data_IF_496384342559
#
_entry.id   IF_496384342559
#
_cell.length_a   1.000
_cell.length_b   1.000
_cell.length_c   1.000
_cell.angle_alpha   90.00
_cell.angle_beta   90.00
_cell.angle_gamma   90.00
#
_symmetry.space_group_name_H-M   'P 1'
#
loop_
_entity.id
_entity.type
_entity.pdbx_description
1 polymer ?
#
# COMPACT_ATOMS: atom_id res chain seq x y z
N UNK A 1 -10.75 22.96 -1.31
CA UNK A 1 -9.46 22.31 -0.50
C UNK A 1 -8.34 23.45 -0.62
N UNK A 2 -8.17 23.87 0.33
CA UNK A 2 -6.70 24.63 0.42
C UNK A 2 -5.96 24.26 -0.18
N UNK A 3 -5.05 25.08 -1.10
CA UNK A 3 -3.60 24.83 -1.73
C UNK A 3 -2.92 24.07 -1.10
N UNK A 4 -1.50 23.65 -1.79
CA UNK A 4 -0.17 23.67 -0.90
C UNK A 4 0.34 24.44 0.26
N UNK A 5 0.30 24.13 0.73
CA UNK A 5 1.19 25.25 2.66
C UNK A 5 2.58 25.30 1.88
N UNK A 6 3.20 26.72 1.80
CA UNK A 6 4.70 26.75 1.56
C UNK A 6 5.66 26.37 2.70
N UNK A 7 6.55 24.98 2.59
CA UNK A 7 7.46 25.16 3.21
C UNK A 7 8.57 25.70 3.05
N UNK A 8 9.43 25.70 4.20
CA UNK A 8 10.73 26.65 4.43
C UNK A 8 11.48 25.34 3.44
N UNK A 9 12.60 26.25 2.32
CA UNK A 9 13.57 25.39 1.47
C UNK A 9 14.14 24.32 2.77
N UNK A 10 14.36 22.42 1.74
CA UNK A 10 14.64 21.71 2.90
C UNK A 10 15.92 21.18 1.52
N UNK A 11 17.01 20.48 2.41
CA UNK A 11 17.78 19.83 1.84
C UNK A 11 16.79 18.38 1.50
N UNK A 12 18.12 17.53 0.09
CA UNK A 12 17.76 16.33 -0.18
C UNK A 12 17.87 15.45 1.25
N UNK A 13 18.82 15.29 1.65
CA UNK A 13 18.77 15.06 3.36
C UNK A 13 17.39 14.61 3.94
N UNK A 14 17.34 16.25 4.29
CA UNK A 14 15.88 16.19 4.90
C UNK A 14 14.71 15.60 4.94
N UNK A 15 14.22 16.01 3.26
CA UNK A 15 13.13 15.31 2.61
C UNK A 15 13.58 13.77 2.66
N UNK A 16 14.63 13.01 2.48
CA UNK A 16 14.73 11.29 2.72
C UNK A 16 14.35 11.31 4.06
N UNK A 17 14.81 12.01 4.81
CA UNK A 17 14.80 11.39 6.70
C UNK A 17 13.11 12.16 7.13
N UNK A 18 12.75 12.76 6.28
CA UNK A 18 11.33 12.87 7.03
C UNK A 18 10.47 11.68 5.99
N UNK A 19 10.37 11.10 4.92
CA UNK A 19 10.09 10.31 4.21
C UNK A 19 10.70 8.68 4.68
N UNK A 20 11.77 8.55 5.17
CA UNK A 20 11.98 7.42 5.74
C UNK A 20 12.67 7.30 7.24
N UNK A 21 11.84 8.01 8.23
CA UNK A 21 11.69 8.35 9.51
C UNK A 21 11.77 6.75 10.92
N UNK A 22 10.95 5.83 10.19
CA UNK A 22 11.18 4.53 11.09
C UNK A 22 11.85 3.44 10.93
N UNK A 23 12.21 2.76 12.19
CA UNK A 23 13.07 1.72 11.93
C UNK A 23 12.21 0.71 13.18
N UNK A 24 12.21 -0.70 12.47
CA UNK A 24 11.41 -1.22 13.83
C UNK A 24 12.45 -1.95 15.09
N UNK A 25 13.62 -1.90 14.81
CA UNK A 25 14.57 -2.48 15.92
C UNK A 25 15.04 -1.14 16.24
N UNK A 26 15.37 -0.37 16.32
CA UNK A 26 16.09 1.04 17.13
C UNK A 26 14.78 2.31 17.70
N UNK A 27 13.58 1.14 17.92
CA UNK A 27 12.51 2.02 18.52
C UNK A 27 12.95 2.68 20.02
N UNK A 28 13.39 3.94 20.27
CA UNK A 28 12.59 4.68 21.51
C UNK A 28 11.21 4.52 21.70
N UNK A 29 10.31 4.17 20.22
CA UNK A 29 9.35 4.34 20.61
C UNK A 29 8.32 3.14 21.50
N UNK A 30 7.50 4.74 21.88
CA UNK A 30 6.52 3.79 22.86
C UNK A 30 5.35 3.07 22.60
N UNK A 31 5.24 3.09 21.03
CA UNK A 31 4.16 2.43 20.60
C UNK A 31 4.59 1.38 20.21
N UNK A 32 3.89 -0.18 21.36
CA UNK A 32 4.63 -1.30 20.14
C UNK A 32 3.50 -1.79 19.09
N UNK A 33 3.97 -2.07 18.06
CA UNK A 33 3.76 -2.61 16.86
C UNK A 33 3.49 -4.03 16.93
N UNK A 34 2.42 -4.50 16.59
CA UNK A 34 1.93 -5.84 16.87
C UNK A 34 1.80 -6.64 15.33
N UNK A 35 2.94 -7.49 14.99
CA UNK A 35 2.91 -8.41 14.21
C UNK A 35 1.62 -8.98 13.36
N UNK A 36 1.04 -9.06 12.01
CA UNK A 36 0.09 -9.07 11.46
C UNK A 36 0.56 -10.30 10.60
N UNK A 37 0.11 -11.62 10.72
CA UNK A 37 0.44 -12.88 10.27
C UNK A 37 -0.64 -13.30 9.35
N UNK A 38 -0.14 -14.14 8.67
CA UNK A 38 -0.80 -15.28 8.24
C UNK A 38 -1.86 -16.30 8.17
N UNK A 39 -1.08 -16.85 9.57
CA UNK A 39 -1.70 -17.79 10.17
C UNK A 39 -0.95 -17.73 11.51
N UNK A 40 -1.05 -18.35 12.58
CA UNK A 40 -0.32 -18.85 14.00
C UNK A 40 0.95 -19.47 14.30
N UNK A 41 1.21 -20.50 12.81
CA UNK A 41 2.52 -20.94 12.54
C UNK A 41 3.65 -20.43 12.93
N UNK A 42 4.69 -20.73 13.77
CA UNK A 42 5.94 -20.06 14.08
C UNK A 42 6.62 -19.86 12.56
N UNK A 43 6.35 -20.38 11.48
CA UNK A 43 6.96 -20.09 9.91
C UNK A 43 6.11 -18.88 9.33
N UNK A 44 4.78 -18.33 9.78
CA UNK A 44 4.06 -17.31 9.18
C UNK A 44 5.04 -16.21 9.20
N UNK A 45 4.70 -15.63 7.60
CA UNK A 45 5.38 -14.35 7.70
C UNK A 45 4.47 -13.39 8.53
N UNK A 46 5.35 -12.14 8.60
CA UNK A 46 4.74 -10.77 8.99
C UNK A 46 4.06 -9.94 7.57
N UNK A 47 2.65 -10.19 7.25
CA UNK A 47 2.29 -9.10 6.27
C UNK A 47 2.14 -7.87 6.18
N UNK A 48 2.01 -7.15 7.80
CA UNK A 48 1.39 -6.01 8.18
C UNK A 48 2.14 -5.55 9.61
N UNK A 49 2.25 -4.49 10.19
CA UNK A 49 2.17 -3.74 10.94
C UNK A 49 1.25 -3.49 12.02
N UNK A 50 0.32 -3.92 12.76
CA UNK A 50 -0.51 -3.21 13.24
C UNK A 50 -0.18 -2.37 14.71
N UNK A 51 -1.29 -1.34 14.51
CA UNK A 51 -1.40 -0.25 15.87
C UNK A 51 -2.18 -0.97 16.77
N UNK A 52 -1.49 -0.86 18.07
CA UNK A 52 -2.28 -1.31 19.31
C UNK A 52 -3.92 -0.88 19.20
N UNK A 53 -4.46 0.14 18.76
CA UNK A 53 -5.66 0.59 18.17
C UNK A 53 -6.58 -0.28 17.27
N UNK A 54 -5.99 -1.07 16.64
CA UNK A 54 -6.40 -1.42 15.44
C UNK A 54 -6.31 -3.34 16.51
N UNK A 55 -5.29 -3.11 16.79
CA UNK A 55 -5.56 -4.18 17.53
C UNK A 55 -6.48 -4.60 18.78
N UNK A 56 -6.81 -3.69 19.10
CA UNK A 56 -8.08 -3.66 20.26
C UNK A 56 -9.40 -3.66 19.55
N UNK A 57 -9.61 -3.17 18.58
CA UNK A 57 -10.81 -2.74 17.55
C UNK A 57 -10.90 -4.15 16.67
N UNK A 58 -9.70 -5.27 16.56
CA UNK A 58 -9.50 -6.95 16.50
C UNK A 58 -10.35 -7.42 17.00
N UNK A 59 -9.82 -7.27 18.21
CA UNK A 59 -10.23 -8.16 19.41
C UNK A 59 -11.71 -7.95 19.60
N UNK A 60 -12.32 -6.66 20.06
CA UNK A 60 -13.57 -6.01 20.10
C UNK A 60 -14.15 -7.10 19.00
N UNK A 61 -14.26 -6.78 18.25
CA UNK A 61 -14.72 -7.58 16.68
C UNK A 61 -14.74 -9.14 16.91
N UNK A 62 -13.93 -9.47 17.19
CA UNK A 62 -13.52 -11.12 17.16
C UNK A 62 -14.58 -11.64 19.01
N UNK A 63 -14.35 -11.03 20.03
CA UNK A 63 -15.82 -11.10 21.22
C UNK A 63 -16.68 -10.88 20.48
N UNK A 64 -17.43 -10.03 19.64
CA UNK A 64 -18.45 -10.22 19.64
C UNK A 64 -18.64 -11.36 18.35
N UNK A 65 -18.20 -11.53 17.61
CA UNK A 65 -18.39 -12.96 16.57
C UNK A 65 -18.96 -14.07 17.11
N UNK A 66 -19.32 -14.56 16.39
CA UNK A 66 -19.97 -16.03 17.35
C UNK A 66 -18.85 -17.15 17.23
N UNK A 67 -18.46 -17.82 18.37
CA UNK A 67 -17.46 -18.55 18.19
C UNK A 67 -17.28 -19.80 17.43
N UNK A 68 -18.61 -19.87 16.70
CA UNK A 68 -18.59 -20.97 15.71
C UNK A 68 -17.74 -20.29 14.10
N UNK A 69 -17.09 -19.31 14.40
CA UNK A 69 -16.98 -18.67 13.03
C UNK A 69 -15.67 -17.65 13.35
N UNK A 70 -14.69 -18.04 14.17
CA UNK A 70 -13.92 -16.79 14.86
C UNK A 70 -12.90 -16.44 13.07
N UNK A 71 -12.74 -14.83 12.79
CA UNK A 71 -11.88 -14.64 11.80
C UNK A 71 -10.45 -14.32 12.07
N UNK A 72 -10.14 -14.63 13.66
CA UNK A 72 -8.65 -13.67 13.94
C UNK A 72 -8.53 -14.67 15.15
N UNK A 73 -7.21 -14.86 15.33
CA UNK A 73 -6.61 -15.23 16.42
C UNK A 73 -5.13 -14.37 16.87
N UNK A 74 -4.96 -14.45 17.96
CA UNK A 74 -4.32 -13.47 18.70
C UNK A 74 -3.71 -14.33 20.02
N UNK A 75 -2.20 -14.07 19.25
CA UNK A 75 -0.86 -14.81 20.35
C UNK A 75 -0.64 -13.17 21.30
N UNK A 76 -0.59 -14.12 22.29
CA UNK A 76 -0.35 -12.85 24.03
C UNK A 76 0.88 -12.97 24.17
N UNK A 77 1.38 -12.41 24.54
CA UNK A 77 2.73 -11.48 25.49
C UNK A 77 2.61 -11.53 26.61
N UNK A 78 3.83 -11.53 27.47
CA UNK A 78 3.58 -10.50 28.81
C UNK A 78 2.72 -9.83 29.15
N UNK A 79 2.03 -9.48 30.32
CA UNK A 79 0.95 -9.00 30.74
C UNK A 79 -0.58 -8.95 29.78
N UNK A 80 -0.91 -9.64 28.76
CA UNK A 80 -1.98 -9.69 28.24
C UNK A 80 -2.10 -8.27 26.68
N UNK A 81 -0.36 -8.07 26.66
CA UNK A 81 -0.50 -7.63 25.34
C UNK A 81 -0.32 -8.71 23.95
N UNK A 82 -1.34 -8.45 22.68
CA UNK A 82 -0.54 -9.23 21.49
C UNK A 82 0.23 -8.97 21.24
N UNK A 83 1.21 -10.24 21.24
CA UNK A 83 2.62 -10.41 20.46
C UNK A 83 2.02 -10.54 18.77
N UNK A 84 1.33 -11.16 18.76
CA UNK A 84 1.28 -11.24 17.03
C UNK A 84 -1.02 -11.39 16.66
N UNK A 85 -1.04 -10.44 15.69
CA UNK A 85 -2.72 -11.42 15.61
C UNK A 85 -2.07 -12.14 14.18
N UNK A 86 -3.32 -13.20 13.85
CA UNK A 86 -3.63 -13.76 12.70
C UNK A 86 -4.79 -13.85 11.94
N UNK A 87 -5.20 -14.30 10.97
CA UNK A 87 -6.23 -14.91 10.09
C UNK A 87 -6.46 -16.41 11.24
N UNK A 88 -8.45 -16.84 11.59
CA UNK A 88 -8.19 -17.72 12.33
C UNK A 88 -7.78 -18.62 11.53
N UNK A 89 -7.84 -20.17 12.42
CA UNK A 89 -7.64 -21.68 11.89
C UNK A 89 -8.79 -21.79 10.74
N UNK A 90 -8.31 -22.28 9.49
CA UNK A 90 -8.98 -22.72 8.55
C UNK A 90 -9.49 -21.71 7.26
N UNK A 91 -8.88 -20.54 7.66
CA UNK A 91 -8.76 -18.56 6.83
C UNK A 91 -7.36 -19.02 6.35
N UNK A 92 -7.08 -20.13 5.16
CA UNK A 92 -5.96 -20.48 4.41
C UNK A 92 -5.82 -20.55 3.24
N UNK A 93 -6.71 -19.68 2.57
CA UNK A 93 -6.43 -19.65 0.98
C UNK A 93 -6.69 -17.84 0.62
N UNK A 94 -6.06 -17.30 -0.19
CA UNK A 94 -6.13 -16.26 -0.74
C UNK A 94 -7.57 -15.22 -0.85
N UNK A 95 -8.44 -16.19 -1.07
CA UNK A 95 -9.91 -15.91 -1.80
C UNK A 95 -10.30 -15.98 -0.32
N UNK A 96 -10.23 -16.66 0.35
CA UNK A 96 -11.00 -16.46 2.29
C UNK A 96 -10.19 -15.36 2.71
N UNK A 97 -9.37 -15.11 3.02
CA UNK A 97 -8.61 -14.30 3.30
C UNK A 97 -8.84 -12.72 2.91
N UNK A 98 -9.04 -12.49 1.46
CA UNK A 98 -9.25 -11.65 0.99
C UNK A 98 -10.85 -11.10 1.09
N UNK A 99 -12.48 -11.82 1.53
CA UNK A 99 -13.44 -12.48 2.25
C UNK A 99 -13.62 -11.90 3.73
N UNK A 100 -12.58 -12.07 3.92
CA UNK A 100 -12.37 -11.41 5.70
C UNK A 100 -12.20 -9.97 5.58
N UNK A 101 -11.09 -9.52 4.84
CA UNK A 101 -10.48 -8.45 4.42
C UNK A 101 -12.09 -7.31 3.76
N UNK A 102 -12.20 -7.48 2.93
CA UNK A 102 -13.55 -6.79 2.58
C UNK A 102 -14.41 -6.92 3.60
N UNK A 103 -15.17 -7.63 4.11
CA UNK A 103 -16.32 -7.63 5.56
C UNK A 103 -15.93 -6.86 6.30
N UNK A 104 -14.20 -6.48 6.78
CA UNK A 104 -14.36 -5.96 7.61
C UNK A 104 -13.99 -4.08 6.98
N UNK A 105 -13.26 -4.38 5.87
CA UNK A 105 -12.62 -3.04 5.27
C UNK A 105 -15.03 -2.15 5.38
N UNK A 106 -15.76 -2.82 4.90
CA UNK A 106 -16.73 -2.26 4.32
C UNK A 106 -17.60 -2.17 5.73
N UNK A 107 -17.67 -2.96 7.19
CA UNK A 107 -17.60 -2.81 7.91
C UNK A 107 -16.72 -1.20 8.85
N UNK A 108 -16.02 -1.17 8.59
CA UNK A 108 -15.09 -0.09 9.26
C UNK A 108 -15.37 1.47 8.54
N UNK A 109 -15.74 1.47 7.13
CA UNK A 109 -16.47 2.15 5.98
C UNK A 109 -17.90 2.78 6.48
N UNK A 110 -18.56 2.17 6.53
CA UNK A 110 -20.14 2.52 7.05
C UNK A 110 -20.40 2.69 8.05
N UNK A 111 -19.38 2.26 9.34
CA UNK A 111 -19.43 2.44 10.88
C UNK A 111 -18.50 3.56 10.79
N UNK A 112 -17.98 3.79 10.47
CA UNK A 112 -17.34 5.37 10.35
C UNK A 112 -15.81 5.43 11.03
N UNK A 113 -15.46 4.52 11.67
CA UNK A 113 -14.95 4.17 12.57
C UNK A 113 -13.27 5.15 12.89
N UNK A 114 -12.89 4.90 10.95
CA UNK A 114 -11.76 5.90 11.11
C UNK A 114 -11.91 6.49 9.83
N UNK A 115 -12.57 7.66 10.10
CA UNK A 115 -12.97 8.45 9.20
C UNK A 115 -12.04 9.21 7.94
N UNK A 116 -10.62 9.30 8.31
CA UNK A 116 -9.96 9.93 7.81
C UNK A 116 -8.90 8.67 7.00
N UNK A 117 -8.92 7.64 7.43
CA UNK A 117 -8.54 6.67 6.52
C UNK A 117 -9.45 5.77 5.66
N UNK A 118 -10.50 4.95 6.36
CA UNK A 118 -11.17 4.26 5.31
C UNK A 118 -12.51 4.78 6.05
N UNK A 119 -13.11 5.79 4.73
CA UNK A 119 -14.86 6.13 4.37
C UNK A 119 -15.01 6.06 3.18
N UNK A 120 -16.19 6.38 2.88
CA UNK A 120 -17.09 6.33 1.89
C UNK A 120 -16.66 7.85 0.78
N UNK A 121 -15.78 8.75 1.69
CA UNK A 121 -14.81 9.53 0.91
C UNK A 121 -13.68 9.32 0.39
N UNK A 122 -12.93 8.15 0.98
CA UNK A 122 -11.63 7.83 1.02
C UNK A 122 -11.67 6.58 0.15
N UNK A 123 -12.54 5.82 0.32
CA UNK A 123 -12.77 4.65 -0.55
C UNK A 123 -12.48 4.63 -2.00
N UNK A 124 -12.03 3.66 -2.72
CA UNK A 124 -10.91 3.55 -4.31
C UNK A 124 -11.61 2.65 -4.85
N UNK A 125 -12.23 2.08 -4.36
CA UNK A 125 -13.08 0.46 -4.89
C UNK A 125 -11.62 -0.10 -5.93
N UNK A 126 -10.73 -0.08 -5.02
CA UNK A 126 -9.24 -0.13 -5.91
C UNK A 126 -8.87 -1.28 -4.62
N UNK A 127 -8.17 -2.92 -5.03
CA UNK A 127 -7.83 -3.88 -4.24
C UNK A 127 -6.13 -3.83 -4.49
N UNK A 128 -5.71 -3.71 -3.31
CA UNK A 128 -3.85 -3.57 -3.47
C UNK A 128 -4.05 -5.05 -3.06
N UNK A 129 -2.74 -5.56 -4.10
CA UNK A 129 -1.91 -7.03 -3.57
C UNK A 129 -1.05 -7.15 -2.30
N UNK A 130 -1.56 -8.18 -1.74
CA UNK A 130 -1.18 -8.16 -0.16
C UNK A 130 -0.28 -9.70 -0.03
N UNK A 131 1.29 -9.55 -0.04
CA UNK A 131 2.24 -10.32 -0.79
C UNK A 131 2.96 -11.26 0.70
N UNK A 132 3.33 -12.39 0.44
CA UNK A 132 3.94 -13.26 1.99
C UNK A 132 5.66 -12.46 2.30
N UNK A 133 6.32 -11.97 1.03
CA UNK A 133 7.31 -11.65 1.25
C UNK A 133 6.65 -10.11 0.40
N UNK A 134 6.98 -9.00 0.58
CA UNK A 134 6.56 -7.47 -0.30
C UNK A 134 7.79 -7.29 -1.21
N UNK A 135 8.66 -8.01 -1.42
CA UNK A 135 9.69 -7.63 -1.92
C UNK A 135 10.26 -9.62 -3.05
N UNK A 136 9.50 -10.08 -2.80
CA UNK A 136 9.47 -11.63 -3.55
C UNK A 136 8.97 -11.46 -4.62
N UNK A 137 8.49 -12.48 -5.56
CA UNK A 137 7.79 -12.74 -6.48
C UNK A 137 6.51 -11.85 -6.95
N UNK A 138 5.88 -11.02 -8.05
CA UNK A 138 4.62 -10.90 -7.79
C UNK A 138 3.61 -11.71 -8.97
N UNK A 139 3.53 -12.90 -8.28
CA UNK A 139 3.08 -13.99 -8.59
C UNK A 139 1.50 -14.41 -8.16
N UNK A 140 0.85 -13.12 -9.14
CA UNK A 140 -1.07 -12.90 -8.78
C UNK A 140 -1.41 -14.17 -9.40
N UNK A 141 -2.26 -14.77 -8.46
CA UNK A 141 -3.06 -15.73 -9.48
C UNK A 141 -3.82 -15.37 -10.19
N UNK A 142 -3.88 -16.39 -11.48
CA UNK A 142 -5.42 -16.25 -12.52
C UNK A 142 -6.78 -16.25 -11.57
N UNK A 143 -7.78 -15.73 -12.08
CA UNK A 143 -8.93 -15.69 -11.17
C UNK A 143 -9.50 -17.08 -10.32
N UNK A 144 -9.13 -18.32 -11.29
CA UNK A 144 -9.45 -19.35 -10.95
C UNK A 144 -8.71 -19.99 -9.59
N UNK A 145 -7.74 -19.67 -9.08
CA UNK A 145 -6.80 -19.98 -8.40
C UNK A 145 -7.07 -19.16 -7.34
N UNK A 146 -7.39 -18.64 -6.92
CA UNK A 146 -7.26 -18.08 -5.74
C UNK A 146 -7.95 -18.57 -4.67
N UNK A 147 -8.77 -20.00 -4.44
CA UNK A 147 -9.21 -20.74 -3.51
C UNK A 147 -7.88 -21.88 -3.48
N UNK A 148 -6.85 -21.88 -4.15
CA UNK A 148 -6.23 -23.41 -3.79
C UNK A 148 -5.36 -22.78 -2.35
N UNK A 149 -5.68 -24.13 -1.54
CA UNK A 149 -5.11 -24.18 -0.50
C UNK A 149 -3.58 -24.18 -0.82
N UNK A 150 -3.20 -24.22 0.11
CA UNK A 150 -1.88 -24.27 0.33
C UNK A 150 -0.58 -23.00 -0.04
N UNK A 151 -0.42 -22.43 0.84
CA UNK A 151 0.28 -20.52 0.00
C UNK A 151 1.48 -21.00 -0.51
N UNK A 152 1.21 -21.62 -1.59
CA UNK A 152 2.72 -21.99 -3.00
C UNK A 152 2.49 -20.48 -3.73
N UNK A 153 1.66 -19.96 -3.83
CA UNK A 153 2.22 -18.53 -4.23
C UNK A 153 2.83 -17.45 -3.16
N UNK A 154 3.62 -16.72 -3.73
CA UNK A 154 4.03 -15.33 -2.90
C UNK A 154 2.18 -14.37 -2.46
N UNK A 155 1.61 -14.45 -3.53
CA UNK A 155 0.50 -13.34 -2.92
C UNK A 155 -0.19 -14.34 -2.24
N UNK A 156 -0.88 -13.31 -1.29
CA UNK A 156 -1.09 -14.00 0.35
C UNK A 156 -3.07 -13.54 -0.32
N UNK A 157 -3.10 -12.26 -0.41
CA UNK A 157 -4.53 -12.10 -0.88
C UNK A 157 -4.59 -10.69 -1.04
N UNK A 158 -5.97 -9.82 -1.13
CA UNK A 158 -6.00 -8.75 -1.74
C UNK A 158 -7.26 -8.24 -0.48
N UNK A 159 -6.89 -6.81 -0.66
CA UNK A 159 -7.45 -5.69 0.22
C UNK A 159 -7.83 -4.38 -0.17
N UNK A 160 -9.09 -3.62 0.30
CA UNK A 160 -8.92 -2.41 0.01
C UNK A 160 -7.98 -1.33 0.27
N UNK A 161 -7.57 -0.81 -0.74
CA UNK A 161 -6.13 0.00 -0.99
C UNK A 161 -6.74 1.41 0.24
N UNK A 162 -7.87 1.32 0.91
CA UNK A 162 -8.06 2.64 1.98
C UNK A 162 -7.61 2.13 3.24
N UNK A 163 -7.38 0.94 3.68
CA UNK A 163 -7.29 0.01 4.50
C UNK A 163 -5.88 -0.09 4.78
N UNK A 164 -5.34 -0.30 3.76
CA UNK A 164 -3.66 -0.42 3.51
C UNK A 164 -2.66 0.70 4.81
N UNK A 165 -3.21 1.48 5.49
CA UNK A 165 -2.36 2.40 6.29
C UNK A 165 -2.78 1.74 7.57
N UNK A 166 -3.90 1.23 7.74
CA UNK A 166 -4.76 0.70 8.97
C UNK A 166 -3.92 -0.45 9.23
N UNK A 167 -3.74 -1.13 8.23
CA UNK A 167 -3.07 -2.85 8.55
C UNK A 167 -1.82 -3.07 8.31
N UNK A 168 -0.76 -1.44 7.87
CA UNK A 168 0.53 -1.56 7.81
C UNK A 168 1.12 -2.56 6.94
N UNK A 169 0.51 -2.51 5.77
CA UNK A 169 0.64 -3.42 4.21
C UNK A 169 1.78 -2.26 3.77
N UNK A 170 2.92 -3.67 3.26
CA UNK A 170 3.52 -2.85 2.01
C UNK A 170 2.66 -2.19 1.03
N UNK A 171 2.90 -0.76 0.63
CA UNK A 171 1.89 -0.91 -0.89
C UNK A 171 2.61 -0.62 -2.39
N UNK A 172 2.59 -0.34 -2.69
CA UNK A 172 3.24 -0.62 -4.32
C UNK A 172 2.65 0.56 -5.41
N UNK A 173 3.62 1.00 -6.08
CA UNK A 173 3.35 2.28 -6.94
C UNK A 173 4.32 2.25 -8.15
N UNK A 174 3.88 2.99 -9.39
CA UNK A 174 4.99 2.95 -10.32
C UNK A 174 4.87 4.97 -10.20
N UNK A 175 5.72 5.25 -10.33
CA UNK A 175 6.43 6.48 -11.05
C UNK A 175 7.27 6.86 -12.05
N UNK A 176 6.51 7.54 -12.79
CA UNK A 176 7.90 7.71 -14.58
C UNK A 176 7.90 9.61 -14.50
N UNK A 177 9.05 9.24 -14.47
CA UNK A 177 9.71 10.82 -15.05
C UNK A 177 9.79 11.05 -17.06
N UNK A 178 8.94 11.89 -17.24
CA UNK A 178 8.96 12.39 -18.99
C UNK A 178 9.88 13.34 -18.90
N UNK A 179 10.68 13.47 -19.89
CA UNK A 179 11.56 14.58 -19.68
C UNK A 179 12.03 14.46 -21.61
N UNK A 180 12.19 15.84 -22.15
CA UNK A 180 12.32 16.26 -23.34
C UNK A 180 14.07 16.45 -23.37
N UNK A 181 14.55 16.57 -24.12
CA UNK A 181 16.04 16.89 -24.29
C UNK A 181 16.08 19.20 -24.79
N UNK A 182 16.88 20.04 -24.21
CA UNK A 182 16.67 21.56 -24.45
C UNK A 182 17.63 21.03 -25.43
N UNK A 183 17.48 22.51 -26.08
CA UNK A 183 18.16 22.63 -27.33
C UNK A 183 19.63 23.66 -26.46
N UNK A 184 20.58 23.36 -26.14
CA UNK A 184 21.62 24.57 -25.54
C UNK A 184 22.64 24.96 -26.88
N UNK A 185 23.07 26.33 -26.47
CA UNK A 185 24.49 26.59 -27.33
C UNK A 185 25.61 25.86 -27.60
N UNK A 186 26.07 25.69 -28.21
CA UNK A 186 27.66 25.22 -28.42
C UNK A 186 28.64 25.42 -27.13
N UNK A 187 29.09 24.16 -26.97
CA UNK A 187 30.01 24.31 -25.65
C UNK A 187 29.09 24.38 -24.27
N UNK A 188 27.77 24.26 -23.81
CA UNK A 188 27.28 23.90 -22.73
C UNK A 188 26.49 22.33 -23.06
N UNK A 189 27.16 22.10 -21.30
CA UNK A 189 26.18 20.97 -21.26
C UNK A 189 24.91 20.53 -21.82
N UNK A 190 24.78 19.13 -22.14
CA UNK A 190 23.18 18.81 -22.32
C UNK A 190 22.20 19.33 -20.89
N UNK A 191 21.00 19.64 -21.40
CA UNK A 191 20.30 19.81 -20.50
C UNK A 191 18.72 19.58 -21.02
N UNK A 192 17.94 19.21 -20.07
CA UNK A 192 16.31 18.54 -19.99
C UNK A 192 15.46 19.50 -19.81
N UNK A 193 14.30 19.36 -19.78
CA UNK A 193 13.04 19.88 -19.08
C UNK A 193 12.04 18.47 -18.83
N UNK A 194 11.76 18.76 -17.75
CA UNK A 194 11.15 17.48 -17.44
C UNK A 194 9.44 18.21 -16.81
N UNK A 195 8.91 17.34 -17.18
CA UNK A 195 7.15 17.32 -17.44
C UNK A 195 7.02 17.13 -16.13
N UNK A 196 6.53 18.27 -14.96
CA UNK A 196 6.09 18.42 -13.84
C UNK A 196 4.75 18.61 -13.66
N UNK A 197 3.04 17.52 -13.55
CA UNK A 197 2.36 17.99 -13.23
C UNK A 197 1.92 18.42 -12.35
N UNK A 198 0.58 19.56 -11.99
CA UNK A 198 0.19 20.32 -10.90
C UNK A 198 -1.01 18.73 -10.52
N UNK A 199 -1.51 18.27 -9.22
CA UNK A 199 -2.62 17.04 -8.81
C UNK A 199 -4.04 18.10 -9.23
N UNK A 200 -4.64 17.67 -9.88
CA UNK A 200 -5.98 17.99 -9.70
C UNK A 200 -6.52 18.52 -7.99
N UNK A 201 -7.41 19.84 -8.11
CA UNK A 201 -7.96 19.95 -6.70
C UNK A 201 -8.88 19.16 -5.99
N UNK A 202 -9.66 18.07 -6.90
CA UNK A 202 -10.29 17.63 -6.46
C UNK A 202 -10.01 15.86 -6.37
N UNK A 203 -8.39 15.70 -6.06
CA UNK A 203 -7.83 14.45 -5.46
C UNK A 203 -8.16 14.80 -4.64
N UNK A 204 -8.35 13.45 -3.79
CA UNK A 204 -8.61 12.82 -2.35
C UNK A 204 -7.49 13.69 -1.57
N UNK A 205 -5.92 12.96 -1.92
CA UNK A 205 -4.93 13.21 -1.48
C UNK A 205 -3.92 14.20 -2.31
N UNK A 206 -3.67 15.20 -1.50
CA UNK A 206 -2.32 15.94 -1.71
C UNK A 206 -2.84 16.80 -2.54
N UNK A 207 -4.09 17.06 -3.16
CA UNK A 207 -4.32 18.47 -4.04
C UNK A 207 -3.99 19.80 -4.38
N UNK A 208 -3.47 19.71 -5.69
CA UNK A 208 -2.79 20.71 -5.90
C UNK A 208 -1.47 21.35 -5.85
N UNK A 209 -0.99 19.66 -5.32
CA UNK A 209 1.05 20.01 -4.90
C UNK A 209 1.54 19.44 -6.40
N UNK A 210 3.03 19.45 -7.03
CA UNK A 210 3.02 19.15 -7.80
C UNK A 210 3.75 17.34 -7.68
N UNK A 211 4.19 16.64 -8.87
CA UNK A 211 3.62 15.19 -9.12
C UNK A 211 4.52 14.69 -9.83
N UNK A 212 5.11 13.58 -10.08
CA UNK A 212 5.46 12.75 -11.31
C UNK A 212 4.83 12.76 -12.51
N UNK A 213 5.38 12.65 -13.08
CA UNK A 213 4.79 13.02 -14.68
C UNK A 213 3.65 12.27 -14.97
N UNK A 214 3.76 11.20 -14.80
CA UNK A 214 2.52 9.72 -14.35
C UNK A 214 2.92 9.03 -12.86
N UNK A 215 2.16 9.08 -12.44
CA UNK A 215 2.12 8.22 -11.09
C UNK A 215 0.81 7.44 -10.36
N UNK A 216 0.89 6.15 -10.07
CA UNK A 216 -0.20 5.55 -9.80
C UNK A 216 -0.52 4.19 -8.97
N UNK A 217 -1.43 3.63 -7.96
CA UNK A 217 -0.74 2.37 -7.78
C UNK A 217 -1.68 1.31 -7.91
N UNK A 218 -0.52 0.45 -8.21
CA UNK A 218 -0.66 -1.34 -8.35
C UNK A 218 -1.47 -2.06 -7.81
N UNK A 219 -2.87 -1.82 -8.61
CA UNK A 219 -4.30 -2.59 -8.16
C UNK A 219 -3.44 -4.21 -8.49
N UNK A 220 -4.56 -4.80 -7.32
CA UNK A 220 -4.11 -6.72 -7.43
C UNK A 220 -4.64 -7.20 -9.03
N UNK A 221 -3.60 -7.91 -9.85
CA UNK A 221 -3.55 -8.61 -11.11
C UNK A 221 -3.13 -7.79 -12.09
N UNK A 222 -2.75 -6.43 -11.67
CA UNK A 222 -2.11 -5.74 -12.88
C UNK A 222 -0.36 -5.64 -12.57
N UNK A 223 0.18 -6.52 -13.94
CA UNK A 223 1.54 -6.30 -13.80
C UNK A 223 1.83 -4.69 -14.03
N UNK A 224 3.49 -4.36 -13.32
CA UNK A 224 4.25 -3.40 -13.20
C UNK A 224 4.32 -2.14 -14.19
N UNK A 225 4.56 -3.04 -15.41
CA UNK A 225 5.01 -2.00 -16.70
C UNK A 225 3.44 -1.79 -17.34
N UNK A 226 1.79 -2.70 -16.81
CA UNK A 226 1.04 -2.64 -17.72
C UNK A 226 0.25 -1.36 -16.81
N UNK A 227 0.31 -0.94 -15.22
CA UNK A 227 0.23 -0.34 -14.30
C UNK A 227 0.62 0.99 -15.01
N UNK A 228 2.07 1.23 -15.44
CA UNK A 228 2.49 2.68 -15.97
C UNK A 228 1.68 3.11 -17.28
N UNK A 229 1.55 1.95 -18.26
CA UNK A 229 0.65 1.84 -19.66
C UNK A 229 -1.06 2.83 -19.30
N UNK A 230 -1.60 2.03 -18.19
CA UNK A 230 -2.77 2.55 -18.10
C UNK A 230 -2.31 3.83 -16.79
N UNK A 231 -1.83 4.26 -16.34
CA UNK A 231 -1.73 5.48 -15.65
C UNK A 231 -1.47 6.59 -16.78
N UNK A 232 -0.13 6.40 -17.29
CA UNK A 232 -0.29 6.99 -18.31
C UNK A 232 -0.78 7.63 -19.77
N UNK A 233 -2.23 6.57 -20.00
CA UNK A 233 -3.03 6.94 -20.91
C UNK A 233 -4.31 7.81 -19.64
N UNK A 234 -4.23 7.58 -18.59
CA UNK A 234 -5.46 8.37 -18.04
C UNK A 234 -4.74 9.54 -17.29
N UNK A 235 -3.78 9.83 -16.92
CA UNK A 235 -3.26 10.73 -16.19
C UNK A 235 -2.42 12.11 -17.13
N UNK A 236 -2.09 11.54 -18.19
CA UNK A 236 -1.04 12.18 -19.00
C UNK A 236 -1.85 12.04 -20.86
N UNK A 237 -2.15 11.37 -20.70
CA UNK A 237 -2.81 11.39 -22.50
C UNK A 237 -2.01 10.58 -23.16
N UNK A 238 -1.15 9.97 -22.59
CA UNK A 238 0.07 8.92 -23.89
C UNK A 238 -0.61 7.85 -24.13
N UNK A 239 -0.52 7.97 -25.08
CA UNK A 239 -0.72 7.06 -26.05
C UNK A 239 0.38 5.61 -25.32
N UNK A 240 -0.80 4.17 -25.28
CA UNK A 240 0.05 3.02 -25.34
C UNK A 240 0.98 2.90 -25.98
N UNK A 241 1.12 2.52 -27.33
CA UNK A 241 2.27 2.52 -28.08
C UNK A 241 3.54 3.56 -27.76
N UNK A 242 2.94 4.61 -27.53
CA UNK A 242 4.67 5.35 -27.44
C UNK A 242 5.05 5.09 -25.50
N UNK A 243 4.17 5.00 -24.91
CA UNK A 243 4.73 4.42 -23.68
C UNK A 243 5.72 3.37 -23.26
N UNK A 244 4.57 2.02 -24.18
CA UNK A 244 5.38 0.95 -24.71
C UNK A 244 7.19 0.72 -25.14
N UNK A 245 7.17 2.13 -25.86
CA UNK A 245 8.04 1.88 -26.83
C UNK A 245 9.41 2.63 -26.00
N UNK A 246 9.08 3.64 -25.40
CA UNK A 246 9.71 4.43 -24.70
C UNK A 246 9.90 4.53 -23.62
N UNK A 247 9.45 3.86 -22.76
CA UNK A 247 9.18 3.45 -20.97
C UNK A 247 10.43 2.24 -20.76
N UNK A 248 11.58 2.92 -19.89
CA UNK A 248 12.45 2.05 -19.13
C UNK A 248 12.00 2.01 -17.97
N UNK A 249 12.57 0.66 -17.05
CA UNK A 249 12.44 0.59 -15.82
C UNK A 249 14.02 1.48 -15.58
N UNK A 250 13.94 2.22 -14.37
CA UNK A 250 15.02 2.61 -13.95
C UNK A 250 15.71 2.36 -12.02
N UNK A 251 14.58 1.29 -11.42
CA UNK A 251 15.17 1.12 -10.26
C UNK A 251 13.59 1.07 -9.20
N UNK A 252 13.80 1.20 -8.26
CA UNK A 252 12.84 1.46 -7.19
C UNK A 252 13.37 2.27 -5.77
N UNK A 253 12.03 2.29 -5.41
CA UNK A 253 12.80 3.70 -3.80
C UNK A 253 12.01 2.73 -2.94
N UNK A 254 12.53 2.25 -1.81
CA UNK A 254 11.40 2.29 -0.93
C UNK A 254 11.93 2.92 0.58
N UNK A 255 10.31 2.87 1.04
CA UNK A 255 10.69 3.96 2.03
C UNK A 255 9.53 3.19 3.37
N UNK A 256 10.14 3.39 4.80
CA UNK A 256 9.32 3.27 5.82
C UNK A 256 8.61 4.57 7.10
N UNK A 257 7.69 4.99 6.79
CA UNK A 257 7.04 6.36 7.57
C UNK A 257 6.04 6.04 8.99
N UNK A 258 6.25 6.57 9.93
CA UNK A 258 5.23 7.10 10.57
C UNK A 258 4.97 8.47 10.61
#
# INVERSE_FOLDING_TARGET
MPGPTLSAPQTFLQIVQSCDNFRLSASTNTEKLVPWLLSSSPSSPAVGLLRPEVVAQLRKEAAAASASSPAWEFGEGAAGQADWVSFAPGIDTPSARSRVMKAVCERWRDSGLWPDEISPRKWRNELYPVYRDPFGPRDFPGHADEDARGDALNYAFRMERAASGLFGIVTFGVHMTVYEEAEVAPGQPPSVRVWVPRRAATKQTWPGYLDNSVAGGIEAGLGVFDCVVKEAMEEASLPEDVVRRHARATGSVSYFFR
#
